data_IF_459433939737
#
_entry.id   IF_459433939737
#
_cell.length_a   1.000
_cell.length_b   1.000
_cell.length_c   1.000
_cell.angle_alpha   90.00
_cell.angle_beta   90.00
_cell.angle_gamma   90.00
#
_symmetry.space_group_name_H-M   'P 1'
#
loop_
_entity.id
_entity.type
_entity.pdbx_description
1 polymer ?
#
# COMPACT_ATOMS: atom_id res chain seq x y z
N UNK A 1 -0.99 14.13 -13.14
CA UNK A 1 -0.09 14.01 -13.18
C UNK A 1 0.87 13.31 -12.36
N UNK A 2 0.76 13.92 -10.83
CA UNK A 2 1.70 13.63 -10.13
C UNK A 2 1.12 11.99 -9.49
N UNK A 3 0.31 12.29 -9.14
CA UNK A 3 -0.62 10.55 -8.44
C UNK A 3 -0.21 9.35 -9.12
N UNK A 4 -0.62 9.61 -10.34
CA UNK A 4 -0.26 8.26 -11.26
C UNK A 4 1.18 7.44 -11.64
N UNK A 5 2.12 8.37 -10.98
CA UNK A 5 3.60 8.53 -11.52
C UNK A 5 3.98 8.03 -9.87
N UNK A 6 3.67 7.99 -8.70
CA UNK A 6 3.38 7.20 -7.45
C UNK A 6 2.94 6.26 -7.67
N UNK A 7 1.81 6.04 -8.09
CA UNK A 7 0.95 4.73 -8.34
C UNK A 7 1.86 3.73 -8.84
N UNK A 8 2.51 4.11 -10.03
CA UNK A 8 3.36 3.21 -10.90
C UNK A 8 4.39 3.02 -9.91
N UNK A 9 4.83 4.09 -9.82
CA UNK A 9 6.16 3.90 -8.51
C UNK A 9 6.40 2.50 -7.45
N UNK A 10 4.91 2.77 -6.94
CA UNK A 10 4.85 1.65 -5.68
C UNK A 10 4.37 0.19 -6.53
N UNK A 11 3.81 0.12 -7.71
CA UNK A 11 3.81 -1.30 -8.40
C UNK A 11 4.95 -1.93 -8.69
N UNK A 12 5.72 -0.84 -9.17
CA UNK A 12 7.22 -1.59 -9.42
C UNK A 12 8.10 -2.02 -8.39
N UNK A 13 7.76 -1.13 -7.20
CA UNK A 13 8.11 -1.87 -5.63
C UNK A 13 8.00 -3.12 -5.36
N UNK A 14 6.56 -3.71 -5.58
CA UNK A 14 5.67 -4.47 -5.33
C UNK A 14 6.32 -5.74 -6.29
N UNK A 15 6.06 -5.51 -7.75
CA UNK A 15 6.88 -6.11 -8.48
C UNK A 15 7.97 -6.88 -8.61
N UNK A 16 8.72 -5.90 -8.44
CA UNK A 16 10.17 -5.93 -8.25
C UNK A 16 10.62 -6.87 -6.86
N UNK A 17 9.96 -6.74 -5.79
CA UNK A 17 9.70 -7.29 -4.14
C UNK A 17 9.54 -8.72 -4.42
N UNK A 18 8.36 -8.95 -5.32
CA UNK A 18 8.10 -10.81 -5.45
C UNK A 18 8.60 -10.81 -6.85
N UNK A 19 9.12 -10.27 -7.49
CA UNK A 19 9.33 -11.44 -8.77
C UNK A 19 8.28 -11.44 -9.72
N UNK A 20 7.38 -10.74 -9.64
CA UNK A 20 6.16 -11.24 -10.16
C UNK A 20 5.38 -9.84 -11.22
N UNK A 21 5.14 -10.19 -12.20
CA UNK A 21 3.57 -9.46 -12.60
C UNK A 21 2.67 -9.10 -12.32
N UNK A 22 1.98 -7.98 -11.87
CA UNK A 22 0.58 -8.31 -11.31
C UNK A 22 -0.35 -7.94 -11.87
N UNK A 23 -1.51 -8.89 -12.09
CA UNK A 23 -2.71 -8.91 -13.10
C UNK A 23 -3.31 -7.59 -13.00
N UNK A 24 -2.74 -6.72 -14.24
CA UNK A 24 -4.04 -5.70 -14.08
C UNK A 24 -5.31 -5.54 -14.05
N UNK A 25 -6.06 -6.60 -14.93
CA UNK A 25 -7.29 -7.37 -14.64
C UNK A 25 -7.97 -7.69 -13.66
N UNK A 26 -7.26 -8.24 -12.52
CA UNK A 26 -7.08 -8.61 -11.51
C UNK A 26 -8.27 -7.76 -10.68
N UNK A 27 -9.08 -7.90 -9.74
CA UNK A 27 -10.06 -7.50 -8.92
C UNK A 27 -9.39 -6.87 -7.73
N UNK A 28 -8.06 -7.92 -7.44
CA UNK A 28 -7.38 -7.25 -6.34
C UNK A 28 -6.51 -6.24 -6.51
N UNK A 29 -6.20 -6.37 -8.13
CA UNK A 29 -5.29 -5.17 -8.55
C UNK A 29 -6.04 -3.83 -8.65
N UNK A 30 -7.54 -4.13 -9.07
CA UNK A 30 -8.25 -2.51 -9.32
C UNK A 30 -8.92 -2.17 -7.54
N UNK A 31 -9.01 -2.26 -6.38
CA UNK A 31 -8.71 -2.38 -5.20
C UNK A 31 -7.79 -1.76 -4.58
N UNK A 32 -5.99 -2.60 -5.02
CA UNK A 32 -5.29 -1.91 -4.57
C UNK A 32 -5.08 -0.42 -4.94
N UNK A 33 -4.88 -0.23 -6.28
CA UNK A 33 -4.69 1.19 -7.10
C UNK A 33 -5.74 1.81 -6.53
N UNK A 34 -7.00 1.57 -6.61
CA UNK A 34 -8.29 2.50 -5.54
C UNK A 34 -8.41 2.83 -4.76
N UNK A 35 -7.64 1.41 -3.57
CA UNK A 35 -7.02 2.26 -2.28
C UNK A 35 -5.40 3.38 -2.10
N UNK A 36 -5.18 3.16 -3.00
CA UNK A 36 -3.64 3.91 -3.00
C UNK A 36 -3.77 5.58 -3.79
N UNK A 37 -5.23 5.60 -4.59
CA UNK A 37 -5.94 6.84 -5.12
C UNK A 37 -6.27 7.96 -4.42
N UNK A 38 -7.56 6.91 -3.04
CA UNK A 38 -7.79 7.12 -2.70
C UNK A 38 -7.30 7.83 -1.11
N UNK A 39 -5.76 7.25 -0.63
CA UNK A 39 -4.83 7.72 -0.04
C UNK A 39 -4.18 9.39 -0.53
N UNK A 40 -4.01 8.59 -1.61
CA UNK A 40 -2.90 10.01 -2.38
C UNK A 40 -4.17 11.38 -2.62
N UNK A 41 -4.94 10.90 -2.86
CA UNK A 41 -6.25 12.60 -2.41
C UNK A 41 -6.36 12.74 -1.20
N UNK A 42 -7.05 12.03 -0.47
CA UNK A 42 -6.63 12.51 0.93
C UNK A 42 -5.56 12.95 1.51
N UNK A 43 -4.07 12.48 1.15
CA UNK A 43 -3.02 13.49 1.88
C UNK A 43 -2.46 14.73 0.83
N UNK A 44 -3.13 14.70 -0.56
CA UNK A 44 -3.20 16.06 -1.04
C UNK A 44 -4.47 17.03 -0.76
N UNK A 45 -5.36 16.71 0.01
CA UNK A 45 -6.53 17.85 0.31
C UNK A 45 -6.52 18.00 2.06
N UNK A 46 -5.24 17.64 2.55
CA UNK A 46 -4.94 17.72 3.83
C UNK A 46 -6.01 17.49 4.46
N UNK A 47 -6.82 16.35 4.51
CA UNK A 47 -8.06 15.72 5.36
C UNK A 47 -7.71 15.20 6.39
N UNK A 48 -7.97 15.34 7.19
CA UNK A 48 -7.82 14.43 8.44
C UNK A 48 -8.45 12.97 8.23
N UNK A 49 -7.30 12.14 8.73
CA UNK A 49 -8.32 10.65 8.63
C UNK A 49 -9.53 10.37 9.07
N UNK A 50 -10.70 9.84 8.12
CA UNK A 50 -12.07 9.91 8.44
C UNK A 50 -11.66 8.14 9.00
N UNK A 51 -11.95 7.69 10.37
CA UNK A 51 -12.06 7.07 10.88
C UNK A 51 -11.47 7.16 12.75
N UNK A 52 -11.65 5.68 12.97
CA UNK A 52 -11.61 5.58 14.63
C UNK A 52 -10.02 4.50 14.22
N UNK A 53 -8.71 5.66 14.89
CA UNK A 53 -7.35 4.98 14.96
C UNK A 53 -7.59 3.14 15.09
N UNK A 54 -6.79 2.27 14.75
CA UNK A 54 -6.72 0.96 14.42
C UNK A 54 -5.84 1.05 15.96
N UNK A 55 -6.21 -0.15 16.86
CA UNK A 55 -5.19 -0.75 17.88
C UNK A 55 -3.52 -0.89 16.96
N UNK A 56 -2.89 -0.50 18.12
CA UNK A 56 -1.37 -0.47 17.68
C UNK A 56 -1.24 -1.68 17.76
N UNK A 57 -1.74 -2.90 18.49
CA UNK A 57 -1.45 -4.26 18.38
C UNK A 57 -1.98 -4.44 16.89
N UNK A 58 -2.73 -4.40 16.23
CA UNK A 58 -3.09 -5.17 14.97
C UNK A 58 -2.19 -4.96 13.82
N UNK A 59 -1.12 -4.12 13.89
CA UNK A 59 -0.20 -3.33 12.93
C UNK A 59 0.80 -4.52 13.35
N UNK A 60 1.25 -4.89 14.47
CA UNK A 60 2.39 -5.64 15.47
C UNK A 60 1.65 -7.23 14.62
N UNK A 61 0.88 -7.62 14.65
CA UNK A 61 0.00 -9.07 14.35
C UNK A 61 -0.03 -9.33 12.50
N UNK A 62 -0.07 -8.01 12.15
CA UNK A 62 0.04 -7.73 10.61
C UNK A 62 1.60 -8.06 10.05
N UNK A 63 2.47 -7.49 10.05
CA UNK A 63 3.57 -8.25 10.09
C UNK A 63 4.04 -8.76 10.82
N UNK A 64 3.73 -9.55 11.63
CA UNK A 64 3.91 -11.19 12.14
C UNK A 64 3.43 -12.32 11.03
N UNK A 65 1.84 -11.48 10.84
CA UNK A 65 1.12 -12.46 10.14
C UNK A 65 2.14 -12.48 8.38
N UNK A 66 2.12 -11.51 7.24
CA UNK A 66 2.44 -11.48 6.44
C UNK A 66 4.14 -10.26 6.09
N UNK A 67 5.07 -11.09 6.57
CA UNK A 67 6.57 -10.36 7.06
C UNK A 67 6.95 -9.81 5.89
N UNK A 68 6.54 -10.02 4.18
CA UNK A 68 7.27 -9.77 3.19
C UNK A 68 6.29 -8.56 2.54
N UNK A 69 5.00 -9.03 2.85
CA UNK A 69 4.39 -7.38 2.84
C UNK A 69 4.76 -6.39 3.51
N UNK A 70 5.37 -6.74 4.54
CA UNK A 70 5.53 -5.68 5.51
C UNK A 70 6.61 -5.33 5.10
N UNK A 71 7.76 -5.84 5.29
CA UNK A 71 9.25 -5.17 3.89
C UNK A 71 8.90 -4.69 3.01
N UNK A 72 7.53 -4.91 2.54
CA UNK A 72 7.64 -4.43 0.78
C UNK A 72 6.46 -3.09 1.24
N UNK A 73 5.90 -2.89 1.96
CA UNK A 73 5.11 -1.72 2.59
C UNK A 73 6.33 -0.52 3.34
N UNK A 74 7.36 -0.94 4.32
CA UNK A 74 8.60 -0.14 4.62
C UNK A 74 9.24 0.47 3.42
N UNK A 75 8.97 0.01 1.87
CA UNK A 75 10.21 0.28 1.27
C UNK A 75 9.08 1.20 0.67
N UNK A 76 7.31 1.28 0.02
CA UNK A 76 6.62 1.71 -0.36
C UNK A 76 6.87 3.50 0.53
N UNK A 77 6.72 3.20 1.99
CA UNK A 77 6.77 4.17 2.71
C UNK A 77 8.04 4.93 2.51
N UNK A 78 9.43 4.40 2.28
CA UNK A 78 10.47 5.29 2.00
C UNK A 78 10.35 5.97 0.87
N UNK A 79 10.14 5.41 -0.20
CA UNK A 79 9.71 5.83 -1.47
C UNK A 79 8.65 7.08 -1.49
N UNK A 80 7.49 7.04 -0.79
CA UNK A 80 6.71 8.26 -0.71
C UNK A 80 7.71 9.18 0.16
N UNK A 81 8.23 9.09 0.92
CA UNK A 81 8.74 9.94 2.21
C UNK A 81 9.81 10.34 1.13
N UNK A 82 10.67 9.80 0.41
CA UNK A 82 11.87 10.11 -0.51
C UNK A 82 10.82 11.72 -1.53
N UNK A 83 10.25 11.33 -2.40
CA UNK A 83 9.58 11.94 -2.79
C UNK A 83 8.39 12.80 -3.02
N UNK A 84 7.99 12.43 -1.74
CA UNK A 84 6.83 13.71 -1.82
C UNK A 84 7.00 13.92 0.07
N UNK A 85 7.44 13.52 0.88
CA UNK A 85 7.83 13.62 2.26
C UNK A 85 6.26 13.35 3.06
N UNK A 86 5.49 12.30 2.54
CA UNK A 86 4.66 11.55 3.07
C UNK A 86 5.10 10.25 3.65
N UNK A 87 4.78 9.99 5.19
CA UNK A 87 5.22 8.85 6.09
C UNK A 87 3.54 8.61 6.07
N UNK A 88 3.32 6.81 5.56
CA UNK A 88 2.46 6.24 6.64
C UNK A 88 2.07 5.93 7.49
N UNK A 89 1.00 6.38 8.50
CA UNK A 89 0.83 6.09 9.66
C UNK A 89 0.51 4.73 9.76
N UNK A 90 -0.05 4.20 11.10
CA UNK A 90 0.09 2.76 11.16
C UNK A 90 -1.30 2.16 10.57
N UNK A 91 -2.43 2.88 10.39
CA UNK A 91 -3.47 2.55 9.57
C UNK A 91 -3.40 2.04 8.31
N UNK A 92 -2.58 2.94 7.77
CA UNK A 92 -2.09 3.16 6.26
C UNK A 92 -0.99 1.89 5.87
N UNK A 93 -0.32 1.86 6.70
CA UNK A 93 0.69 0.07 7.00
C UNK A 93 -0.30 -0.95 7.01
N UNK A 94 -1.26 -0.89 7.72
CA UNK A 94 -1.91 -2.09 8.04
C UNK A 94 -2.87 -2.75 6.88
N UNK A 95 -3.55 -1.33 5.91
CA UNK A 95 -3.93 -1.58 5.28
C UNK A 95 -3.44 -1.91 3.65
N UNK A 96 -2.12 -1.33 3.65
CA UNK A 96 -1.04 -1.41 2.80
C UNK A 96 -0.72 -2.74 2.72
N UNK A 97 -0.29 -3.50 3.53
CA UNK A 97 0.30 -4.72 4.45
C UNK A 97 -0.59 -6.18 3.29
N UNK A 98 -1.99 -5.59 3.76
CA UNK A 98 -3.29 -6.66 3.57
C UNK A 98 -3.37 -6.37 1.72
N UNK A 99 -3.35 -5.21 1.35
CA UNK A 99 -3.56 -4.96 -0.46
C UNK A 99 -2.25 -5.88 -1.08
N UNK A 100 -1.06 -5.54 -0.45
CA UNK A 100 0.26 -6.01 -1.30
C UNK A 100 0.24 -7.29 -1.01
N UNK A 101 0.03 -8.22 0.19
CA UNK A 101 -0.45 -9.48 0.13
C UNK A 101 -1.66 -9.79 -0.69
N UNK A 102 -2.49 -9.37 -0.80
CA UNK A 102 -3.63 -10.16 -1.63
C UNK A 102 -3.48 -9.98 -3.09
N UNK A 103 -2.91 -8.89 -3.69
CA UNK A 103 -2.19 -8.64 -5.23
C UNK A 103 -1.31 -9.91 -5.27
N UNK A 104 -0.13 -10.21 -4.95
CA UNK A 104 0.51 -10.82 -4.50
C UNK A 104 0.85 -12.65 -4.22
N UNK A 105 -0.24 -12.50 -3.46
CA UNK A 105 -0.59 -14.74 -3.02
C UNK A 105 -1.97 -14.91 -3.53
N UNK A 106 -3.08 -13.70 -3.87
CA UNK A 106 -4.29 -14.45 -4.26
C UNK A 106 -4.41 -13.40 -6.01
N UNK A 107 -4.01 -14.77 -6.61
CA UNK A 107 -4.14 -14.32 -8.16
C UNK A 107 -5.96 -14.97 -8.35
N UNK A 108 -6.57 -15.68 -7.38
CA UNK A 108 -7.40 -16.26 -7.49
C UNK A 108 -8.99 -15.73 -6.76
N UNK A 109 -9.86 -15.71 -7.80
CA UNK A 109 -10.55 -16.77 -9.14
C UNK A 109 -11.39 -16.27 -9.25
#
# INVERSE_FOLDING_TARGET
MKITKLIAGIVDIVQYQYGLTLDVESFNYTRFIGHLRAFMVQRLSNARPYGAELDGELLVLMEQKYPQAAVTVTRIDNFLQTKMGWTLNPDDRVYLILHVWRVTHRQEQ
#
